data_IF_222746565182
#
_entry.id   IF_222746565182
#
_cell.length_a   1.000
_cell.length_b   1.000
_cell.length_c   1.000
_cell.angle_alpha   90.00
_cell.angle_beta   90.00
_cell.angle_gamma   90.00
#
_symmetry.space_group_name_H-M   'P 1'
#
loop_
_entity.id
_entity.type
_entity.pdbx_description
1 polymer ?
#
# COMPACT_ATOMS: atom_id res chain seq x y z
N UNK A 1 -33.86 29.64 -8.08
CA UNK A 1 -33.93 29.28 -6.49
C UNK A 1 -34.77 27.43 -6.52
N UNK A 2 -34.03 27.11 -6.27
CA UNK A 2 -33.19 26.62 -4.84
C UNK A 2 -31.99 26.33 -4.67
N UNK A 3 -30.68 26.69 -4.67
CA UNK A 3 -29.42 26.15 -4.33
C UNK A 3 -29.60 25.72 -2.68
N UNK A 4 -29.54 24.25 -2.93
CA UNK A 4 -28.89 23.60 -2.11
C UNK A 4 -27.47 23.72 -1.22
N UNK A 5 -28.35 24.49 0.05
CA UNK A 5 -26.77 25.05 0.66
C UNK A 5 -26.25 23.50 1.81
N UNK A 6 -25.19 23.67 1.97
CA UNK A 6 -24.67 22.47 2.43
C UNK A 6 -24.79 21.66 4.23
N UNK A 7 -26.59 21.90 4.51
CA UNK A 7 -26.84 21.29 5.38
C UNK A 7 -28.12 20.30 5.08
N UNK A 8 -27.78 18.54 5.59
CA UNK A 8 -28.16 17.94 5.27
C UNK A 8 -29.36 17.05 6.72
N UNK A 9 -29.67 18.07 7.33
CA UNK A 9 -30.84 17.31 8.20
C UNK A 9 -32.08 17.23 7.68
N UNK A 10 -32.63 18.17 6.58
CA UNK A 10 -34.15 17.36 6.02
C UNK A 10 -34.46 16.59 4.59
N UNK A 11 -33.34 16.07 4.27
CA UNK A 11 -33.12 15.24 2.85
C UNK A 11 -33.45 13.80 3.11
N UNK A 12 -34.63 13.44 3.08
CA UNK A 12 -35.39 12.17 3.55
C UNK A 12 -35.03 11.06 1.76
N UNK A 13 -33.68 11.35 1.53
CA UNK A 13 -33.95 10.70 0.00
C UNK A 13 -32.14 10.07 0.66
N UNK A 14 -31.88 8.76 0.47
CA UNK A 14 -31.04 7.62 0.50
C UNK A 14 -29.21 8.44 0.54
N UNK A 15 -28.93 8.71 1.89
CA UNK A 15 -28.05 8.67 2.45
C UNK A 15 -27.53 6.79 2.69
N UNK A 16 -26.75 6.42 1.27
CA UNK A 16 -25.79 5.55 1.52
C UNK A 16 -25.02 5.57 1.98
N UNK A 17 -24.39 5.78 3.39
CA UNK A 17 -23.14 5.85 4.26
C UNK A 17 -21.66 6.03 2.96
N UNK A 18 -21.52 6.95 2.70
CA UNK A 18 -20.14 7.44 2.11
C UNK A 18 -19.54 7.72 3.19
N UNK A 19 -18.36 6.37 3.51
CA UNK A 19 -17.05 6.57 3.72
C UNK A 19 -16.60 8.16 3.90
N UNK A 20 -16.08 8.46 4.80
CA UNK A 20 -15.41 10.12 4.63
C UNK A 20 -14.25 9.52 3.44
N UNK A 21 -14.32 9.81 2.60
CA UNK A 21 -13.01 9.73 1.66
C UNK A 21 -12.26 10.73 2.43
N UNK A 22 -10.75 10.10 2.64
CA UNK A 22 -9.93 11.07 2.83
C UNK A 22 -9.60 11.84 1.48
N UNK A 23 -9.45 13.32 1.49
CA UNK A 23 -9.46 13.81 0.31
C UNK A 23 -7.83 13.72 -0.05
N UNK A 24 -7.19 13.28 0.69
CA UNK A 24 -5.24 12.91 0.02
C UNK A 24 -5.34 11.62 0.04
N UNK A 25 -6.28 10.39 -0.58
CA UNK A 25 -6.31 9.46 -1.32
C UNK A 25 -6.65 9.65 -2.43
N UNK A 26 -5.05 9.04 -3.02
CA UNK A 26 -5.61 8.88 -4.32
C UNK A 26 -6.39 7.31 -5.00
N UNK A 27 -6.87 7.82 -6.38
CA UNK A 27 -8.03 6.46 -6.53
C UNK A 27 -6.53 5.50 -7.71
N UNK A 28 -6.93 4.13 -7.10
CA UNK A 28 -6.13 3.31 -7.74
C UNK A 28 -6.10 3.08 -9.08
N UNK A 29 -5.37 2.20 -9.68
CA UNK A 29 -5.46 2.11 -11.21
C UNK A 29 -6.68 1.60 -11.30
N UNK A 30 -7.50 1.96 -12.75
CA UNK A 30 -8.42 1.69 -13.34
C UNK A 30 -8.66 0.30 -13.48
N UNK A 31 -7.88 -0.72 -13.60
CA UNK A 31 -7.80 -2.58 -13.63
C UNK A 31 -7.83 -2.75 -12.16
N UNK A 32 -7.76 -1.89 -11.06
CA UNK A 32 -7.40 -2.75 -9.75
C UNK A 32 -8.76 -2.29 -9.09
N UNK A 33 -9.25 -3.31 -8.41
CA UNK A 33 -10.03 -3.56 -7.66
C UNK A 33 -9.41 -4.14 -6.15
N UNK A 34 -9.12 -3.35 -4.84
CA UNK A 34 -8.67 -3.94 -3.75
C UNK A 34 -9.63 -3.91 -2.42
N UNK A 35 -9.91 -4.82 -2.16
CA UNK A 35 -11.04 -4.78 -0.61
C UNK A 35 -10.56 -3.87 0.33
N UNK A 36 -9.86 -4.51 1.06
CA UNK A 36 -9.01 -4.01 2.56
C UNK A 36 -7.62 -4.27 2.35
N UNK A 37 -7.31 -2.76 2.72
CA UNK A 37 -5.83 -2.44 3.18
C UNK A 37 -5.53 -2.11 4.01
N UNK A 38 -4.53 -3.09 4.72
CA UNK A 38 -3.93 -2.78 5.72
C UNK A 38 -2.50 -2.31 6.10
N UNK A 39 -2.06 -1.33 6.86
CA UNK A 39 -1.00 -0.69 7.16
C UNK A 39 -0.75 -1.51 8.24
N UNK A 40 0.73 -2.10 7.97
CA UNK A 40 1.70 -2.83 9.20
C UNK A 40 2.57 -1.60 9.49
N UNK A 41 2.61 -0.77 11.02
CA UNK A 41 3.39 0.20 11.53
C UNK A 41 4.07 -0.26 12.93
N UNK A 42 5.60 -0.22 12.72
CA UNK A 42 6.21 -0.14 13.36
C UNK A 42 6.85 1.12 14.75
N UNK A 43 6.58 1.56 16.06
CA UNK A 43 7.34 2.54 16.58
C UNK A 43 9.06 2.95 16.13
N UNK A 44 9.39 1.71 15.74
CA UNK A 44 11.28 1.68 15.89
C UNK A 44 11.27 0.64 14.86
N UNK A 45 13.00 1.23 13.98
CA UNK A 45 13.48 -0.29 13.48
C UNK A 45 13.61 -1.70 13.78
N UNK A 46 13.47 -2.41 13.64
CA UNK A 46 13.90 -3.77 13.75
C UNK A 46 12.67 -4.69 14.52
N UNK A 47 11.65 -4.43 14.18
CA UNK A 47 10.57 -5.27 15.27
C UNK A 47 10.30 -5.96 14.75
N UNK A 48 11.05 -6.51 13.54
CA UNK A 48 10.18 -7.88 12.79
C UNK A 48 8.99 -7.47 12.05
N UNK A 49 8.80 -6.45 11.62
CA UNK A 49 7.52 -5.32 10.87
C UNK A 49 7.36 -6.41 9.27
N UNK A 50 8.28 -6.19 8.96
CA UNK A 50 8.74 -6.80 7.34
C UNK A 50 8.09 -8.27 7.40
N UNK A 51 8.91 -8.92 8.35
CA UNK A 51 8.58 -10.46 9.02
C UNK A 51 6.94 -10.66 8.93
N UNK A 52 6.35 -9.59 9.74
CA UNK A 52 4.95 -10.18 10.01
C UNK A 52 3.93 -9.50 9.13
N UNK A 53 4.56 -8.70 7.92
CA UNK A 53 3.58 -8.16 6.83
C UNK A 53 3.90 -9.67 5.56
N UNK A 54 4.92 -10.00 5.79
CA UNK A 54 4.77 -11.60 4.47
C UNK A 54 4.75 -12.45 5.47
N UNK A 55 4.49 -12.87 6.44
CA UNK A 55 3.76 -13.82 7.02
C UNK A 55 2.13 -13.81 7.36
N UNK A 56 1.62 -12.53 7.29
CA UNK A 56 -0.14 -12.03 6.78
C UNK A 56 0.02 -11.73 5.71
N UNK A 57 0.39 -11.94 4.99
CA UNK A 57 0.55 -11.62 3.24
C UNK A 57 -0.02 -13.34 3.15
N UNK A 58 1.25 -14.37 3.79
CA UNK A 58 1.20 -15.90 3.42
C UNK A 58 0.35 -16.55 4.02
N UNK A 59 0.02 -16.72 5.10
CA UNK A 59 -1.31 -16.70 5.93
C UNK A 59 -2.75 -16.39 5.11
N UNK A 60 -3.20 -15.57 4.64
CA UNK A 60 -4.07 -15.16 4.15
C UNK A 60 -4.44 -15.84 2.74
N UNK A 61 -3.28 -15.84 2.18
CA UNK A 61 -3.03 -16.49 0.25
C UNK A 61 -3.22 -18.12 0.67
N UNK A 62 -2.42 -18.41 1.94
CA UNK A 62 -3.22 -20.03 2.14
C UNK A 62 -4.76 -20.14 2.46
N UNK A 63 -5.28 -19.68 2.91
CA UNK A 63 -6.66 -19.18 3.36
C UNK A 63 -7.47 -19.09 1.83
N UNK A 64 -6.89 -18.88 0.38
CA UNK A 64 -7.62 -18.90 -0.44
C UNK A 64 -7.67 -17.30 -0.77
N UNK A 65 -7.81 -16.49 -0.10
CA UNK A 65 -7.49 -14.97 -0.38
C UNK A 65 -6.52 -14.26 -1.54
N UNK A 66 -6.76 -13.86 -2.39
CA UNK A 66 -5.99 -13.02 -3.40
C UNK A 66 -5.05 -11.77 -2.61
N UNK A 67 -4.07 -12.00 -2.43
CA UNK A 67 -2.82 -11.13 -1.45
C UNK A 67 -1.97 -10.57 -2.30
N UNK A 68 -1.61 -9.21 -1.83
CA UNK A 68 -0.79 -8.77 -2.19
C UNK A 68 0.58 -7.90 -1.23
N UNK A 69 1.67 -7.22 -0.97
CA UNK A 69 2.37 -6.84 -0.60
C UNK A 69 2.75 -5.56 -1.00
N UNK A 70 2.05 -4.01 -0.69
CA UNK A 70 3.10 -2.81 -0.97
C UNK A 70 4.34 -2.11 0.18
N UNK A 71 5.51 -2.81 -0.40
CA UNK A 71 6.51 -2.65 0.76
C UNK A 71 7.27 -0.63 0.58
N UNK A 72 6.41 0.17 1.36
CA UNK A 72 6.70 1.32 1.48
C UNK A 72 8.33 1.50 2.63
N UNK A 73 8.94 0.11 2.89
CA UNK A 73 10.13 0.53 4.44
C UNK A 73 11.25 0.64 2.96
N UNK A 74 11.99 1.36 3.07
CA UNK A 74 13.28 1.74 2.41
C UNK A 74 14.09 1.37 3.46
N UNK A 75 14.52 1.09 4.36
CA UNK A 75 15.38 0.82 5.37
C UNK A 75 15.45 -0.90 6.17
N UNK A 76 14.46 -1.43 5.77
CA UNK A 76 14.70 -2.65 6.06
C UNK A 76 15.16 -3.77 5.42
N UNK A 77 15.76 -5.21 5.90
CA UNK A 77 15.62 -6.00 5.08
C UNK A 77 14.19 -5.95 3.79
N UNK A 78 14.57 -6.30 2.75
CA UNK A 78 13.16 -5.83 1.57
C UNK A 78 12.44 -7.36 1.76
N UNK A 79 11.09 -6.95 1.53
CA UNK A 79 10.43 -7.90 1.10
C UNK A 79 10.24 -8.99 -0.34
N UNK A 80 10.76 -8.26 -1.17
CA UNK A 80 11.28 -9.03 -1.78
C UNK A 80 12.23 -9.96 -1.91
N UNK A 81 13.37 -9.79 -0.37
CA UNK A 81 14.21 -10.43 -0.31
C UNK A 81 13.82 -11.65 0.45
N UNK A 82 12.82 -11.47 1.35
CA UNK A 82 11.95 -12.83 1.89
C UNK A 82 11.70 -13.50 1.22
N UNK A 83 10.98 -12.85 -0.21
CA UNK A 83 10.04 -13.75 -1.15
C UNK A 83 10.97 -14.25 -2.32
N UNK A 84 12.15 -13.91 -2.05
CA UNK A 84 13.34 -14.72 -3.41
C UNK A 84 12.69 -14.23 -4.34
N UNK A 85 12.49 -13.25 -4.57
CA UNK A 85 12.07 -12.23 -6.23
C UNK A 85 13.02 -11.61 -6.68
N UNK A 86 13.68 -11.60 -7.37
CA UNK A 86 14.67 -11.17 -7.98
C UNK A 86 14.17 -10.76 -9.74
N UNK A 87 13.37 -10.69 -10.23
CA UNK A 87 12.79 -10.37 -11.04
C UNK A 87 12.30 -8.79 -10.98
N UNK A 88 12.55 -7.99 -11.92
CA UNK A 88 12.47 -6.68 -11.65
C UNK A 88 10.92 -6.29 -12.21
N UNK A 89 10.31 -5.23 -11.83
CA UNK A 89 8.88 -5.24 -12.27
C UNK A 89 8.74 -4.62 -13.74
N UNK A 90 7.89 -5.22 -14.50
CA UNK A 90 7.48 -4.76 -15.58
C UNK A 90 6.33 -4.14 -15.59
N UNK A 91 6.41 -3.33 -16.87
CA UNK A 91 5.75 -2.46 -17.02
C UNK A 91 5.31 -1.99 -18.82
N UNK A 92 3.85 -1.96 -19.42
CA UNK A 92 3.50 -1.77 -20.57
C UNK A 92 2.52 -0.52 -20.56
N UNK A 93 1.84 -0.27 -22.18
CA UNK A 93 0.84 0.57 -21.46
C UNK A 93 0.14 0.21 -21.21
N UNK A 94 -0.29 -0.20 -20.33
CA UNK A 94 -1.46 -0.61 -19.39
C UNK A 94 -1.10 -0.03 -18.29
N UNK A 95 0.22 0.05 -17.44
CA UNK A 95 0.66 0.18 -16.56
C UNK A 95 1.38 -0.84 -16.16
N UNK A 96 1.91 -0.96 -14.96
CA UNK A 96 3.08 -1.60 -14.07
C UNK A 96 1.91 -3.06 -13.28
N UNK A 97 3.21 -3.76 -13.78
CA UNK A 97 2.43 -5.45 -12.99
C UNK A 97 3.33 -5.33 -12.22
N UNK A 98 2.85 -5.77 -10.65
CA UNK A 98 3.64 -6.68 -9.97
C UNK A 98 4.27 -7.55 -9.76
N UNK A 99 5.41 -7.99 -8.87
CA UNK A 99 6.35 -9.02 -8.92
C UNK A 99 5.28 -10.42 -8.33
N UNK A 100 5.59 -11.43 -8.73
CA UNK A 100 4.64 -12.50 -7.99
C UNK A 100 5.45 -13.36 -7.73
N UNK A 101 5.36 -13.84 -6.13
CA UNK A 101 5.27 -14.99 -5.63
C UNK A 101 5.20 -16.47 -6.19
N UNK A 102 5.70 -17.62 -5.99
CA UNK A 102 5.63 -18.72 -6.53
C UNK A 102 3.84 -19.24 -5.95
N UNK A 103 3.77 -18.80 -5.32
CA UNK A 103 2.59 -18.73 -4.16
C UNK A 103 1.37 -17.61 -4.93
N UNK A 104 1.69 -16.95 -5.83
CA UNK A 104 0.72 -16.07 -6.30
C UNK A 104 0.64 -14.68 -5.69
N UNK A 105 1.02 -14.53 -4.64
CA UNK A 105 0.77 -13.36 -4.02
C UNK A 105 1.79 -12.61 -4.47
N UNK A 106 1.29 -11.51 -4.75
CA UNK A 106 1.96 -10.25 -5.86
C UNK A 106 2.53 -9.27 -5.05
N UNK A 107 3.58 -8.23 -4.79
CA UNK A 107 4.43 -7.66 -4.66
C UNK A 107 5.24 -6.56 -5.48
N UNK A 108 5.21 -5.29 -5.03
CA UNK A 108 5.87 -4.04 -5.49
C UNK A 108 6.32 -3.56 -3.56
N UNK A 109 7.83 -3.11 -4.15
CA UNK A 109 8.63 -2.46 -3.57
C UNK A 109 9.19 -1.41 -3.85
N UNK A 110 9.67 -0.27 -3.04
CA UNK A 110 10.45 1.00 -3.54
C UNK A 110 11.67 0.39 -4.04
N UNK A 111 12.51 -0.75 -3.15
CA UNK A 111 13.57 -1.31 -3.25
C UNK A 111 13.64 -1.95 -4.51
N UNK A 112 12.58 -2.62 -5.31
CA UNK A 112 12.27 -2.72 -6.78
C UNK A 112 13.17 -1.94 -7.72
N UNK A 113 12.63 -0.52 -7.25
CA UNK A 113 13.32 0.85 -8.19
C UNK A 113 14.66 1.11 -8.11
N UNK A 114 15.52 0.52 -7.28
CA UNK A 114 17.02 0.75 -7.24
C UNK A 114 17.75 -0.23 -8.14
N UNK A 115 18.62 0.44 -8.86
CA UNK A 115 19.43 -0.50 -9.66
C UNK A 115 20.18 -1.22 -9.02
N UNK A 116 20.66 -0.71 -7.39
CA UNK A 116 21.64 -1.75 -6.58
C UNK A 116 21.02 -0.93 -5.15
N UNK A 117 21.22 -2.00 -4.20
CA UNK A 117 20.69 -2.07 -2.83
C UNK A 117 21.27 -1.65 -2.12
N UNK A 118 22.47 -1.27 -2.44
CA UNK A 118 23.63 0.05 -2.01
C UNK A 118 23.55 1.30 -2.67
N UNK A 119 23.29 1.62 -3.23
CA UNK A 119 23.22 3.18 -4.14
C UNK A 119 22.64 4.23 -2.79
N UNK A 120 23.23 5.06 -2.54
CA UNK A 120 23.59 5.96 -0.90
C UNK A 120 22.07 7.03 -1.76
N UNK A 121 20.87 6.50 -1.76
CA UNK A 121 19.81 7.75 -1.82
C UNK A 121 19.22 8.08 -1.10
N UNK A 122 19.11 9.34 -0.98
CA UNK A 122 18.42 10.02 -0.24
C UNK A 122 17.10 10.50 0.13
N UNK A 123 15.96 9.47 0.63
CA UNK A 123 14.88 9.58 0.27
C UNK A 123 14.44 10.78 1.52
N UNK A 124 14.32 11.45 0.98
CA UNK A 124 13.05 12.31 1.74
C UNK A 124 11.51 12.24 1.82
N UNK A 125 10.80 12.23 2.50
CA UNK A 125 9.08 12.07 3.03
C UNK A 125 8.34 12.29 1.88
N UNK A 126 8.40 13.23 1.43
CA UNK A 126 7.22 13.73 0.11
C UNK A 126 8.02 12.95 -1.26
N UNK A 127 9.41 12.15 -1.65
CA UNK A 127 9.65 11.46 -2.57
C UNK A 127 9.31 9.84 -2.29
N UNK A 128 9.16 9.18 -0.85
CA UNK A 128 8.80 8.09 -0.88
C UNK A 128 7.10 8.39 -0.79
N UNK A 129 6.34 9.35 -0.29
CA UNK A 129 5.04 9.15 0.06
C UNK A 129 4.75 9.27 -1.67
N UNK A 130 5.21 10.41 -2.63
CA UNK A 130 5.11 10.32 -4.35
C UNK A 130 4.88 9.16 -4.90
N UNK A 131 6.07 8.22 -4.32
CA UNK A 131 6.71 6.87 -4.91
C UNK A 131 5.64 5.93 -4.82
N UNK A 132 4.62 5.39 -3.40
CA UNK A 132 3.63 5.15 -2.66
C UNK A 132 2.70 5.39 -3.45
N UNK A 133 2.18 6.52 -3.72
CA UNK A 133 0.83 7.19 -4.66
C UNK A 133 1.04 6.68 -5.61
N UNK A 134 2.26 6.64 -6.66
CA UNK A 134 2.25 6.49 -8.11
C UNK A 134 2.23 4.96 -7.61
N UNK A 135 2.79 3.78 -7.12
CA UNK A 135 2.49 2.67 -6.82
C UNK A 135 1.37 2.48 -6.63
N UNK A 136 0.06 2.91 -5.97
CA UNK A 136 -1.15 2.58 -5.87
C UNK A 136 -1.76 2.97 -7.33
N UNK A 137 -1.80 4.17 -7.77
CA UNK A 137 -1.95 4.50 -8.97
C UNK A 137 -1.89 3.80 -10.40
N UNK A 138 -0.52 3.62 -10.48
CA UNK A 138 0.07 2.84 -11.60
C UNK A 138 0.15 1.62 -11.73
N UNK A 139 0.09 1.05 -10.75
CA UNK A 139 0.07 -0.85 -10.87
C UNK A 139 -1.34 -1.17 -10.63
N UNK A 140 -1.28 -2.44 -11.89
CA UNK A 140 -2.38 -3.24 -11.96
C UNK A 140 -2.70 -3.99 -10.70
N UNK A 141 -3.15 -4.10 -10.06
CA UNK A 141 -3.94 -4.87 -8.56
C UNK A 141 -4.79 -5.88 -9.08
N UNK A 142 -4.98 -5.82 -10.24
CA UNK A 142 -6.66 -7.05 -10.30
C UNK A 142 -7.22 -6.81 -9.39
N UNK A 143 -7.53 -8.65 -9.02
CA UNK A 143 -8.51 -8.67 -7.49
C UNK A 143 -7.91 -8.68 -6.43
N UNK A 144 -7.45 -8.23 -5.48
CA UNK A 144 -7.25 -8.18 -4.30
C UNK A 144 -7.84 -7.78 -2.93
N UNK A 145 -8.44 -9.51 -2.35
CA UNK A 145 -8.95 -9.35 -1.00
C UNK A 145 -8.03 -8.58 0.20
N UNK A 146 -7.09 -8.86 0.19
CA UNK A 146 -6.16 -8.12 0.91
C UNK A 146 -4.67 -7.32 0.79
N UNK A 147 -4.84 -6.22 0.88
CA UNK A 147 -3.26 -5.67 0.59
C UNK A 147 -2.83 -5.29 2.04
N UNK A 148 -1.18 -6.06 2.41
CA UNK A 148 -0.61 -5.32 3.41
C UNK A 148 0.20 -4.33 2.71
N UNK A 149 0.52 -3.48 3.67
CA UNK A 149 1.14 -2.29 3.44
C UNK A 149 2.32 -2.33 4.80
N UNK A 150 3.52 -1.84 4.42
CA UNK A 150 5.00 -2.32 4.73
C UNK A 150 5.12 -0.86 5.20
N UNK A 151 4.77 -0.25 6.02
CA UNK A 151 5.33 1.30 6.39
C UNK A 151 6.29 1.31 6.91
N UNK A 152 6.65 2.46 6.21
CA UNK A 152 8.48 2.88 6.87
C UNK A 152 8.39 3.45 8.60
N UNK A 153 9.61 2.59 9.25
CA UNK A 153 9.68 2.86 10.32
C UNK A 153 9.33 4.38 11.35
N UNK A 154 8.94 3.99 12.56
CA UNK A 154 8.65 5.41 13.35
C UNK A 154 7.30 5.93 13.14
N UNK A 155 7.09 7.08 13.80
CA UNK A 155 6.07 8.01 13.90
C UNK A 155 6.42 9.38 13.32
N UNK A 156 7.38 9.83 12.65
CA UNK A 156 7.98 10.70 11.92
C UNK A 156 6.40 11.19 10.41
N UNK A 157 7.21 12.34 9.70
CA UNK A 157 6.12 12.65 8.70
C UNK A 157 6.18 11.05 7.72
N UNK A 158 7.47 10.46 7.35
CA UNK A 158 7.27 9.64 6.29
C UNK A 158 6.29 8.41 6.22
N UNK A 159 5.58 7.81 7.35
CA UNK A 159 5.12 6.87 7.68
C UNK A 159 3.65 7.73 7.51
N UNK A 160 3.12 9.00 8.66
CA UNK A 160 2.26 9.60 8.45
C UNK A 160 1.40 10.03 7.05
N UNK A 161 3.08 10.37 6.07
CA UNK A 161 2.65 11.15 4.66
C UNK A 161 2.03 9.67 3.90
N UNK A 162 2.77 8.20 4.12
CA UNK A 162 2.36 7.01 3.40
C UNK A 162 1.01 7.09 3.62
N UNK A 163 0.71 7.20 5.17
CA UNK A 163 -0.65 6.48 5.44
C UNK A 163 -1.83 7.52 5.35
N UNK A 164 -1.71 8.52 5.23
CA UNK A 164 -2.80 9.52 4.38
C UNK A 164 -2.70 9.46 3.21
N UNK A 165 -1.74 8.83 2.54
CA UNK A 165 -1.86 8.97 1.10
C UNK A 165 -2.88 7.75 0.50
N UNK A 166 -2.90 6.59 1.24
CA UNK A 166 -3.36 5.21 0.93
C UNK A 166 -5.01 4.96 1.61
N UNK A 167 -6.16 4.50 1.19
CA UNK A 167 -7.40 4.15 2.06
C UNK A 167 -6.90 3.02 2.54
N UNK A 168 -6.44 3.17 3.57
CA UNK A 168 -6.21 2.45 5.08
C UNK A 168 -7.59 2.36 5.63
N UNK A 169 -7.52 0.54 5.65
CA UNK A 169 -9.47 0.37 6.49
C UNK A 169 -8.62 -0.12 7.76
N UNK A 170 -7.26 -0.50 7.65
CA UNK A 170 -7.19 -1.21 10.01
C UNK A 170 -5.68 -1.00 9.55
N UNK A 171 -5.17 -1.11 10.98
CA UNK A 171 -3.96 -1.43 11.19
C UNK A 171 -3.30 -2.48 12.07
N UNK A 172 -1.87 -2.78 12.34
CA UNK A 172 -1.34 -3.72 12.98
C UNK A 172 -0.15 -3.27 13.45
N UNK A 173 -0.18 -2.58 14.54
CA UNK A 173 0.95 -1.93 15.16
C UNK A 173 1.77 -2.67 16.20
N UNK A 174 3.26 -2.94 16.03
CA UNK A 174 4.09 -3.66 16.88
C UNK A 174 5.46 -2.53 17.27
N UNK A 175 5.20 -2.80 18.95
CA UNK A 175 5.84 -2.03 19.59
C UNK A 175 7.09 -2.46 20.35
#
# INVERSE_FOLDING_TARGET
>A
MSDCNSNCDSCASKCSSAKPKNDFAVDAHELSNVKKVIGIVSGKGGVGKSLVTSLMSVNMNRKGYNTAILDADITGPSIPKAFGLKEKVVSNEMGIFPAKTNSGIEVMSINLLLANETDPVVWRGPVIAGTVKQFWSDVIWNDVDYMFVDMPPGTGDVPLTVFQSLPIDGIIGLW
#
